data_IF_494466530771
#
_entry.id   IF_494466530771
#
_cell.length_a   1.000
_cell.length_b   1.000
_cell.length_c   1.000
_cell.angle_alpha   90.00
_cell.angle_beta   90.00
_cell.angle_gamma   90.00
#
_symmetry.space_group_name_H-M   'P 1'
#
loop_
_entity.id
_entity.type
_entity.pdbx_description
1 polymer ?
#
# COMPACT_ATOMS: atom_id res chain seq x y z
N UNK A 1 -13.08 -31.48 -0.66
CA UNK A 1 -13.05 -30.07 -0.60
C UNK A 1 -11.91 -29.37 0.11
N UNK A 2 -11.56 -28.59 -1.54
CA UNK A 2 -10.22 -27.94 -1.09
C UNK A 2 -10.00 -27.22 -0.32
N UNK A 3 -9.42 -26.42 0.88
CA UNK A 3 -8.86 -25.55 1.72
C UNK A 3 -9.21 -24.39 1.19
N UNK A 4 -10.15 -23.57 1.45
CA UNK A 4 -10.00 -22.37 1.00
C UNK A 4 -8.79 -20.97 1.33
N UNK A 5 -8.12 -20.75 0.50
CA UNK A 5 -6.96 -20.42 0.96
C UNK A 5 -7.61 -18.33 0.69
N UNK A 6 -8.12 -17.67 2.08
CA UNK A 6 -7.98 -15.82 1.78
C UNK A 6 -6.94 -15.84 2.33
N UNK A 7 -6.52 -14.41 1.10
CA UNK A 7 -5.91 -13.27 1.63
C UNK A 7 -6.25 -12.14 1.89
N UNK A 8 -5.71 -11.86 3.12
CA UNK A 8 -6.73 -10.26 4.19
C UNK A 8 -5.67 -9.38 3.54
N UNK A 9 -5.68 -8.35 3.06
CA UNK A 9 -4.34 -7.13 2.92
C UNK A 9 -4.68 -6.14 3.91
N UNK A 10 -3.68 -5.33 5.06
CA UNK A 10 -3.67 -5.11 6.39
C UNK A 10 -4.29 -3.50 5.58
N UNK A 11 -5.26 -3.31 6.54
CA UNK A 11 -6.48 -1.34 5.75
C UNK A 11 -4.90 -0.53 6.27
N UNK A 12 -3.57 -0.61 6.38
CA UNK A 12 -2.59 0.25 6.28
C UNK A 12 -1.21 -0.19 5.48
N UNK A 13 -1.03 0.48 5.14
CA UNK A 13 0.43 0.56 4.27
C UNK A 13 1.77 1.54 4.93
N UNK A 14 3.26 1.49 4.51
CA UNK A 14 4.17 1.85 4.78
C UNK A 14 4.30 2.62 3.32
N UNK A 15 4.54 4.28 3.63
CA UNK A 15 5.12 4.71 2.69
C UNK A 15 6.10 6.14 3.00
N UNK A 16 7.26 5.32 2.24
CA UNK A 16 8.85 5.86 2.20
C UNK A 16 9.07 7.34 1.18
N UNK A 17 9.54 7.88 1.53
CA UNK A 17 9.46 9.42 0.91
C UNK A 17 11.00 8.90 0.58
N UNK A 18 11.03 9.09 -1.10
CA UNK A 18 12.26 9.34 -1.88
C UNK A 18 13.58 10.12 -1.52
N UNK A 19 13.06 11.61 -1.60
CA UNK A 19 13.88 12.18 -0.76
C UNK A 19 14.75 12.33 0.43
N UNK A 20 13.77 11.73 1.54
CA UNK A 20 14.41 11.93 2.69
C UNK A 20 14.57 10.56 3.52
N UNK A 21 14.35 9.66 3.09
CA UNK A 21 14.38 8.28 3.24
C UNK A 21 13.56 7.86 4.02
N UNK A 22 12.99 8.82 4.93
CA UNK A 22 11.51 8.81 6.42
C UNK A 22 10.49 7.82 5.76
N UNK A 23 10.00 6.66 6.23
CA UNK A 23 8.54 5.81 6.17
C UNK A 23 7.49 6.62 7.03
N UNK A 24 6.14 6.53 6.66
CA UNK A 24 5.32 6.85 7.37
C UNK A 24 4.33 6.06 7.46
N UNK A 25 3.30 5.34 8.72
CA UNK A 25 2.03 4.77 8.05
C UNK A 25 1.13 5.59 7.69
N UNK A 26 0.66 5.11 6.72
CA UNK A 26 -1.28 5.78 6.10
C UNK A 26 -2.24 4.83 6.09
N UNK A 27 -3.32 5.61 5.80
CA UNK A 27 -4.01 4.50 6.18
C UNK A 27 -4.92 3.95 4.52
N UNK A 28 -5.21 3.31 4.24
CA UNK A 28 -5.64 2.50 2.51
C UNK A 28 -7.17 2.75 2.53
N UNK A 29 -7.76 3.50 1.58
CA UNK A 29 -8.89 3.91 1.63
C UNK A 29 -9.70 3.09 0.20
N UNK A 30 -8.33 2.66 -0.33
CA UNK A 30 -8.99 2.30 -1.80
C UNK A 30 -7.43 1.81 -2.15
N UNK A 31 -7.37 0.25 -2.49
CA UNK A 31 -5.96 -0.59 -2.66
C UNK A 31 -6.89 -1.49 -4.01
N UNK A 32 -6.07 -1.29 -5.27
CA UNK A 32 -6.27 -2.19 -6.18
C UNK A 32 -4.41 -2.54 -6.39
N UNK A 33 -4.65 -4.34 -6.68
CA UNK A 33 -3.33 -4.68 -6.50
C UNK A 33 -2.85 -4.48 -8.20
N UNK A 34 -1.30 -4.11 -7.91
CA UNK A 34 -0.73 -3.99 -8.99
C UNK A 34 -1.55 -2.75 -9.85
N UNK A 35 -2.12 -1.81 -9.39
CA UNK A 35 -2.91 -0.82 -10.27
C UNK A 35 -2.67 0.64 -9.41
N UNK A 36 -3.32 0.65 -8.23
CA UNK A 36 -3.53 1.82 -7.54
C UNK A 36 -3.81 1.69 -5.82
N UNK A 37 -2.83 2.60 -5.26
CA UNK A 37 -3.11 3.00 -3.95
C UNK A 37 -3.71 4.22 -3.90
N UNK A 38 -4.96 4.35 -2.83
CA UNK A 38 -5.64 5.90 -2.20
C UNK A 38 -5.15 5.45 -0.66
N UNK A 39 -4.37 6.14 -0.41
CA UNK A 39 -4.12 6.45 1.19
C UNK A 39 -4.16 8.16 2.15
N UNK A 40 -4.24 7.90 3.25
CA UNK A 40 -4.14 9.32 3.79
C UNK A 40 -3.28 9.18 4.83
N UNK A 41 -2.26 9.95 4.91
CA UNK A 41 -1.32 10.44 5.77
C UNK A 41 -1.65 10.97 7.13
N UNK A 42 -2.39 10.21 8.69
CA UNK A 42 -2.52 11.28 9.19
C UNK A 42 -3.74 11.42 9.32
N UNK A 43 -4.37 10.71 8.64
CA UNK A 43 -6.05 11.46 8.09
C UNK A 43 -5.98 12.99 7.83
N UNK A 44 -4.91 13.55 6.97
CA UNK A 44 -5.25 14.70 6.95
C UNK A 44 -4.08 15.15 5.53
N UNK A 45 -3.77 14.26 5.00
CA UNK A 45 -3.31 14.41 3.15
C UNK A 45 -3.65 13.06 2.66
N UNK A 46 -4.51 13.46 1.78
CA UNK A 46 -4.70 11.79 0.89
C UNK A 46 -3.36 11.90 -0.23
N UNK A 47 -3.14 10.44 -0.20
CA UNK A 47 -1.80 10.52 -1.31
C UNK A 47 -2.71 9.52 -2.25
N UNK A 48 -2.33 9.55 -3.55
CA UNK A 48 -2.35 8.24 -4.69
C UNK A 48 -1.04 8.03 -5.35
N UNK A 49 -0.97 6.41 -5.08
CA UNK A 49 0.28 5.93 -5.72
C UNK A 49 -0.53 4.81 -6.67
N UNK A 50 0.39 5.15 -7.79
CA UNK A 50 0.30 4.18 -9.18
C UNK A 50 1.64 3.16 -8.79
N UNK A 51 1.01 1.74 -9.67
CA UNK A 51 1.80 0.77 -9.72
C UNK A 51 2.64 0.99 -10.49
N UNK A 52 4.47 0.76 -10.54
CA UNK A 52 5.36 1.11 -11.27
C UNK A 52 5.72 -0.45 -11.65
N UNK A 53 5.56 -0.70 -12.45
CA UNK A 53 6.20 -2.31 -12.77
C UNK A 53 7.08 -2.20 -13.12
N UNK A 54 8.11 -1.56 -13.48
CA UNK A 54 9.92 -1.50 -13.22
C UNK A 54 10.20 -1.44 -12.34
N UNK A 55 9.76 -0.73 -11.13
CA UNK A 55 10.27 -0.40 -9.77
C UNK A 55 9.55 -1.29 -9.20
N UNK A 56 8.26 -2.41 -9.46
CA UNK A 56 8.23 -3.42 -8.66
C UNK A 56 7.36 -2.51 -7.37
N UNK A 57 6.61 -1.53 -7.33
CA UNK A 57 6.08 -0.43 -5.85
C UNK A 57 5.20 0.70 -6.67
N UNK A 58 4.36 0.67 -6.07
CA UNK A 58 3.49 1.79 -5.99
C UNK A 58 4.52 3.01 -6.12
N UNK A 59 4.42 4.39 -6.65
CA UNK A 59 4.87 5.42 -6.25
C UNK A 59 3.74 6.62 -6.72
N UNK A 60 3.82 7.73 -6.09
CA UNK A 60 3.05 8.80 -6.15
C UNK A 60 4.04 10.15 -6.11
N UNK A 61 3.47 10.85 -5.83
CA UNK A 61 4.10 12.02 -5.02
C UNK A 61 2.99 13.55 -4.60
N UNK A 62 3.64 13.95 -3.41
CA UNK A 62 2.37 14.80 -2.61
C UNK A 62 3.15 15.78 -2.30
N UNK A 63 2.42 17.43 -2.70
CA UNK A 63 3.11 18.31 -2.49
C UNK A 63 5.21 18.60 -3.11
N UNK A 64 5.25 17.95 -4.25
CA UNK A 64 6.82 17.98 -4.31
C UNK A 64 7.42 17.15 -4.07
N UNK A 65 7.36 16.75 -2.96
CA UNK A 65 7.67 14.85 -2.55
C UNK A 65 7.31 14.17 -3.22
N UNK A 66 8.74 12.61 -3.76
CA UNK A 66 7.97 11.79 -4.65
C UNK A 66 7.96 10.61 -2.82
N UNK A 67 6.95 9.63 -3.49
CA UNK A 67 6.87 8.33 -2.19
C UNK A 67 7.01 7.14 -2.95
N UNK A 68 7.16 6.40 -2.12
CA UNK A 68 7.20 4.76 -2.83
C UNK A 68 5.97 3.73 -1.94
N UNK A 69 5.93 2.87 -2.29
CA UNK A 69 5.16 2.10 -1.06
C UNK A 69 5.01 0.59 -1.84
N UNK A 70 5.74 -0.38 -0.70
CA UNK A 70 5.65 -2.07 -1.40
C UNK A 70 4.17 -2.12 -1.69
N UNK A 71 2.76 -1.59 -1.03
CA UNK A 71 1.82 -1.89 -0.81
C UNK A 71 1.36 -2.49 0.69
N UNK A 72 -0.30 -2.83 0.56
CA UNK A 72 -0.39 -3.29 2.04
C UNK A 72 0.72 -4.97 2.27
N UNK A 73 0.54 -5.49 3.69
CA UNK A 73 0.78 -6.59 3.79
C UNK A 73 0.08 -7.28 3.58
N UNK A 74 0.08 -8.60 3.11
CA UNK A 74 -0.88 -9.39 3.09
C UNK A 74 -0.42 -11.02 3.94
N UNK A 75 -2.12 -11.02 4.97
CA UNK A 75 -1.48 -12.13 5.44
C UNK A 75 -2.69 -13.25 5.27
N UNK A 76 -2.15 -14.43 4.55
CA UNK A 76 -2.55 -15.56 4.26
C UNK A 76 -3.12 -16.19 5.49
N UNK A 77 -4.58 -16.35 5.63
CA UNK A 77 -4.99 -17.21 6.67
C UNK A 77 -5.52 -18.93 6.15
N UNK A 78 -4.93 -19.62 6.70
CA UNK A 78 -5.18 -21.15 6.20
C UNK A 78 -6.53 -21.58 7.33
N UNK A 79 -7.69 -21.15 6.90
CA UNK A 79 -8.17 -22.12 7.68
C UNK A 79 -8.88 -23.36 7.75
N UNK A 80 -8.59 -23.80 9.02
CA UNK A 80 -8.32 -25.33 9.50
C UNK A 80 -9.98 -25.27 9.60
N UNK A 81 -11.54 -25.77 9.06
CA UNK A 81 -12.66 -26.61 9.45
C UNK A 81 -12.82 -27.50 9.44
#
# INVERSE_FOLDING_TARGET
>A
MRPGQEIRYEDTCEITGIKNGLSTTAEILTFRDKDVIIATIQRSAKVTLHWQPHAKAYVGSMGGVEFRSPGPKSQTYRTHR
#
